data_IF_170424529680
#
_entry.id   IF_170424529680
#
_cell.length_a   1.000
_cell.length_b   1.000
_cell.length_c   1.000
_cell.angle_alpha   90.00
_cell.angle_beta   90.00
_cell.angle_gamma   90.00
#
_symmetry.space_group_name_H-M   'P 1'
#
loop_
_entity.id
_entity.type
_entity.pdbx_description
1 polymer ?
#
# COMPACT_ATOMS: atom_id res chain seq x y z
N UNK A 1 0.62 47.54 7.36
CA UNK A 1 1.80 46.77 7.78
C UNK A 1 1.62 45.40 8.12
N UNK A 2 0.27 45.27 9.38
CA UNK A 2 0.33 43.76 9.76
C UNK A 2 -0.31 43.44 8.78
N UNK A 3 -1.40 43.45 7.74
CA UNK A 3 -2.23 42.11 6.84
C UNK A 3 -0.18 42.19 5.87
N UNK A 4 0.04 42.88 5.48
CA UNK A 4 1.48 42.53 4.35
C UNK A 4 2.97 41.92 5.75
N UNK A 5 2.75 41.64 6.83
CA UNK A 5 3.17 40.78 7.29
C UNK A 5 2.36 39.51 7.38
N UNK A 6 1.44 38.91 7.66
CA UNK A 6 0.42 37.97 7.54
C UNK A 6 0.38 37.44 6.59
N UNK A 7 0.32 38.11 5.39
CA UNK A 7 0.38 37.25 3.64
C UNK A 7 1.87 36.89 3.71
N UNK A 8 3.28 37.67 4.04
CA UNK A 8 4.21 36.98 3.81
C UNK A 8 4.84 35.88 4.70
N UNK A 9 4.09 35.64 5.96
CA UNK A 9 4.17 34.26 6.75
C UNK A 9 3.41 33.36 6.16
N UNK A 10 2.27 33.64 5.60
CA UNK A 10 1.69 32.72 4.60
C UNK A 10 1.83 32.06 3.26
N UNK A 11 2.58 33.40 2.68
CA UNK A 11 3.71 32.81 1.62
C UNK A 11 5.12 31.78 1.43
N UNK A 12 5.09 32.45 3.36
CA UNK A 12 6.57 31.16 3.84
C UNK A 12 6.06 29.92 3.85
N UNK A 13 4.85 30.04 4.63
CA UNK A 13 4.55 28.73 5.28
C UNK A 13 3.95 27.92 3.77
N UNK A 14 3.59 28.20 2.99
CA UNK A 14 3.30 27.44 1.64
C UNK A 14 4.35 27.76 1.07
N UNK A 15 5.85 27.77 1.50
CA UNK A 15 7.12 27.56 0.53
C UNK A 15 7.93 28.40 -0.20
N UNK A 16 6.79 29.67 -0.49
CA UNK A 16 6.84 30.37 -1.63
C UNK A 16 7.02 29.85 -3.21
N UNK A 17 5.88 28.82 -3.27
CA UNK A 17 5.91 27.98 -3.86
C UNK A 17 4.67 28.97 -5.12
N UNK A 18 4.95 29.73 -6.56
CA UNK A 18 4.01 30.29 -6.88
C UNK A 18 2.67 29.21 -7.59
N UNK A 19 3.90 27.58 -7.90
CA UNK A 19 2.56 26.62 -8.62
C UNK A 19 2.46 25.65 -7.54
N UNK A 20 1.86 26.15 -6.11
CA UNK A 20 1.90 24.78 -5.09
C UNK A 20 0.35 24.59 -5.18
N UNK A 21 -0.72 25.11 -5.84
CA UNK A 21 -1.68 24.16 -6.22
C UNK A 21 -1.64 23.13 -7.61
N UNK A 22 -0.22 23.14 -8.35
CA UNK A 22 -0.19 22.66 -9.43
C UNK A 22 0.41 21.20 -8.74
N UNK A 23 1.74 21.61 -7.45
CA UNK A 23 2.53 20.92 -6.79
C UNK A 23 1.78 20.24 -6.27
N UNK A 24 0.76 20.42 -5.57
CA UNK A 24 -0.04 19.35 -4.88
C UNK A 24 -0.65 18.74 -5.34
N UNK A 25 -1.14 18.82 -6.66
CA UNK A 25 -1.99 17.90 -7.53
C UNK A 25 -1.14 17.44 -8.23
N UNK A 26 -0.25 17.35 -8.47
CA UNK A 26 1.07 16.26 -8.92
C UNK A 26 1.62 15.34 -7.60
N UNK A 27 1.47 15.99 -6.72
CA UNK A 27 2.18 14.80 -5.45
C UNK A 27 0.85 14.24 -5.33
N UNK A 28 -0.62 14.69 -5.25
CA UNK A 28 -1.77 13.66 -5.28
C UNK A 28 -1.29 12.52 -6.44
N UNK A 29 -1.38 13.02 -8.05
CA UNK A 29 -2.24 11.92 -9.05
C UNK A 29 -1.14 11.22 -8.59
N UNK A 30 0.22 11.24 -8.13
CA UNK A 30 1.27 10.34 -7.75
C UNK A 30 0.73 9.04 -7.04
N UNK A 31 -0.60 9.11 -6.07
CA UNK A 31 -0.85 8.45 -5.04
C UNK A 31 -1.37 7.04 -6.10
N UNK A 32 -1.88 5.79 -4.96
CA UNK A 32 -2.41 4.93 -5.79
C UNK A 32 -3.85 5.28 -5.61
N UNK A 33 -4.54 5.00 -6.69
CA UNK A 33 -5.88 4.87 -6.39
C UNK A 33 -6.90 4.22 -5.24
N UNK A 34 -7.40 4.06 -4.98
CA UNK A 34 -8.48 3.95 -4.13
C UNK A 34 -9.44 2.47 -4.68
N UNK A 35 -9.23 1.52 -4.50
CA UNK A 35 -8.70 0.19 -4.72
C UNK A 35 -9.73 -0.89 -3.39
N UNK A 36 -10.87 -1.62 -4.03
CA UNK A 36 -11.38 -1.94 -2.60
C UNK A 36 -10.36 -3.53 -2.62
N UNK A 37 -9.66 -4.03 -3.07
CA UNK A 37 -9.37 -5.33 -3.47
C UNK A 37 -8.07 -4.95 -2.65
N UNK A 38 -7.21 -3.71 -2.96
CA UNK A 38 -6.02 -3.10 -1.88
C UNK A 38 -6.72 -2.69 -0.41
N UNK A 39 -7.98 -2.15 -0.38
CA UNK A 39 -8.44 -2.30 1.36
C UNK A 39 -8.72 -3.51 1.92
N UNK A 40 -9.29 -4.30 0.76
CA UNK A 40 -9.30 -6.13 1.76
C UNK A 40 -8.18 -6.21 2.12
N UNK A 41 -6.48 -6.44 0.81
CA UNK A 41 -5.92 -6.92 2.01
C UNK A 41 -4.95 -5.88 3.04
N UNK A 42 -4.87 -4.74 3.21
CA UNK A 42 -4.54 -4.14 3.92
C UNK A 42 -5.32 -4.17 5.12
N UNK A 43 -6.74 -4.53 5.46
CA UNK A 43 -7.24 -4.47 6.79
C UNK A 43 -7.22 -6.07 7.16
N UNK A 44 -6.33 -6.96 7.01
CA UNK A 44 -5.66 -8.38 6.84
C UNK A 44 -5.10 -8.06 8.34
N UNK A 45 -4.93 -8.55 9.07
CA UNK A 45 -4.36 -8.63 10.48
C UNK A 45 -3.14 -9.82 10.12
N UNK A 46 -1.99 -9.15 9.75
CA UNK A 46 -0.41 -9.73 9.75
C UNK A 46 -0.09 -10.63 10.87
N UNK A 47 0.40 -11.60 10.76
CA UNK A 47 1.25 -12.20 11.11
C UNK A 47 1.97 -13.27 10.77
N UNK A 48 3.38 -13.99 11.62
CA UNK A 48 3.89 -14.89 10.82
C UNK A 48 3.26 -15.99 10.93
N UNK A 49 3.56 -16.97 9.37
CA UNK A 49 2.94 -18.11 9.14
C UNK A 49 1.39 -18.40 8.61
N UNK A 50 0.99 -16.78 8.16
CA UNK A 50 0.39 -16.62 7.66
C UNK A 50 0.09 -16.63 5.67
N UNK A 51 -0.85 -16.75 5.26
CA UNK A 51 -1.23 -16.45 3.76
C UNK A 51 -2.29 -16.22 3.49
N UNK A 52 -2.47 -14.29 2.85
CA UNK A 52 -3.30 -14.19 2.40
C UNK A 52 -3.99 -14.62 1.05
N UNK A 53 -5.12 -14.75 0.96
CA UNK A 53 -5.65 -15.72 0.10
C UNK A 53 -7.80 -14.82 -0.21
N UNK A 54 -8.05 -14.85 -1.56
CA UNK A 54 -8.67 -14.50 -1.74
C UNK A 54 -10.15 -14.93 -1.51
N UNK A 55 -11.15 -14.74 -0.98
CA UNK A 55 -12.46 -15.66 -1.04
C UNK A 55 -13.57 -15.12 -1.96
N UNK A 56 -13.51 -13.70 -2.64
CA UNK A 56 -14.12 -13.30 -4.06
C UNK A 56 -14.20 -12.03 -4.21
N UNK A 57 -14.74 -11.17 -4.65
CA UNK A 57 -14.35 -9.58 -5.34
C UNK A 57 -13.95 -8.96 -3.98
N UNK A 58 -13.21 -8.50 -4.06
CA UNK A 58 -12.50 -7.36 -2.59
C UNK A 58 -12.76 -8.21 -1.59
N UNK A 59 -12.80 -9.40 -1.07
CA UNK A 59 -12.33 -10.10 -0.04
C UNK A 59 -11.10 -10.63 0.00
N UNK A 60 -10.24 -10.90 1.12
CA UNK A 60 -9.40 -11.16 1.21
C UNK A 60 -9.70 -12.26 2.93
N UNK A 61 -8.47 -13.20 3.23
CA UNK A 61 -8.15 -13.72 4.25
C UNK A 61 -7.29 -14.03 4.56
N UNK A 62 -6.66 -14.98 5.71
CA UNK A 62 -5.93 -15.29 6.08
C UNK A 62 -5.99 -16.59 6.35
N UNK A 63 -5.34 -17.40 5.59
CA UNK A 63 -4.54 -19.56 6.19
C UNK A 63 -3.45 -19.49 6.93
N UNK A 64 -3.40 -20.34 7.92
CA UNK A 64 -2.18 -21.02 8.26
C UNK A 64 -1.31 -21.84 7.33
N UNK A 65 -0.31 -20.86 6.93
CA UNK A 65 1.20 -21.40 5.91
C UNK A 65 2.22 -22.07 6.97
N UNK A 66 2.15 -23.55 6.68
CA UNK A 66 3.09 -23.74 7.68
C UNK A 66 4.72 -24.18 7.26
N UNK A 67 5.47 -24.91 7.90
CA UNK A 67 6.88 -24.95 7.33
C UNK A 67 6.96 -25.76 5.53
N UNK A 68 6.02 -26.64 6.11
CA UNK A 68 5.61 -27.60 5.15
C UNK A 68 5.44 -27.09 3.76
N UNK A 69 4.03 -26.48 3.70
CA UNK A 69 3.46 -25.65 3.05
C UNK A 69 4.31 -24.49 2.27
N UNK A 70 5.40 -24.00 2.69
CA UNK A 70 6.05 -23.51 2.55
C UNK A 70 7.40 -23.57 1.45
N UNK A 71 7.54 -25.13 2.11
CA UNK A 71 9.09 -25.50 1.27
C UNK A 71 8.44 -26.60 -0.03
N UNK A 72 6.79 -27.23 0.37
CA UNK A 72 6.36 -27.32 -1.52
C UNK A 72 6.19 -26.11 -2.35
N UNK A 73 5.67 -24.72 -1.81
CA UNK A 73 5.88 -23.56 -2.67
C UNK A 73 7.23 -23.22 -3.25
N UNK A 74 8.48 -23.20 -3.17
CA UNK A 74 9.34 -23.01 -3.06
C UNK A 74 9.60 -23.90 -4.02
N UNK A 75 9.43 -25.43 -4.65
CA UNK A 75 10.01 -26.27 -5.42
C UNK A 75 10.03 -25.76 -6.93
N UNK A 76 10.73 -25.83 -7.67
CA UNK A 76 10.98 -25.06 -8.80
C UNK A 76 10.57 -26.61 -9.81
N UNK A 77 9.88 -27.52 -9.64
CA UNK A 77 9.94 -28.96 -10.57
C UNK A 77 8.85 -29.42 -9.45
N UNK A 78 7.94 -30.00 -10.61
CA UNK A 78 6.72 -31.16 -10.21
C UNK A 78 7.68 -32.60 -9.26
N UNK A 79 9.01 -33.32 -10.23
CA UNK A 79 9.50 -33.89 -9.52
C UNK A 79 10.26 -33.26 -8.08
N UNK A 80 10.43 -32.31 -8.06
CA UNK A 80 11.24 -31.56 -6.84
C UNK A 80 9.92 -31.41 -5.66
N UNK A 81 8.84 -31.75 -5.84
CA UNK A 81 7.40 -31.40 -4.98
C UNK A 81 7.14 -33.17 -4.76
N UNK A 82 7.11 -33.75 -5.67
CA UNK A 82 6.79 -35.05 -5.34
C UNK A 82 7.96 -35.98 -4.56
N UNK A 83 8.94 -35.37 -4.87
CA UNK A 83 10.17 -36.04 -3.16
C UNK A 83 10.38 -35.12 -2.39
N UNK A 84 9.06 -34.54 -1.95
CA UNK A 84 8.82 -33.66 -0.58
C UNK A 84 8.41 -34.84 0.90
#
# INVERSE_FOLDING_TARGET
>A
PDALNTLNELAAALGNDPNFATTMTNALAGKQPKDATLTALAELATSADKLPYFTGADRAALTALTSVGRAILGKTSTQGVLDY
#
